data_IF_486628912612
#
_entry.id   IF_486628912612
#
_cell.length_a   1.000
_cell.length_b   1.000
_cell.length_c   1.000
_cell.angle_alpha   90.00
_cell.angle_beta   90.00
_cell.angle_gamma   90.00
#
_symmetry.space_group_name_H-M   'P 1'
#
loop_
_entity.id
_entity.type
_entity.pdbx_description
1 polymer ?
#
# COMPACT_ATOMS: atom_id res chain seq x y z
N UNK A 1 7.84 -5.68 39.89
CA UNK A 1 9.28 -5.75 38.90
C UNK A 1 8.46 -7.60 38.69
N UNK A 2 7.64 -7.16 37.43
CA UNK A 2 7.06 -8.35 36.99
C UNK A 2 7.85 -8.85 35.43
N UNK A 3 8.74 -9.97 35.50
CA UNK A 3 9.29 -11.16 34.41
C UNK A 3 8.49 -11.60 33.50
N UNK A 4 8.38 -11.15 31.93
CA UNK A 4 7.42 -11.99 31.48
C UNK A 4 8.56 -13.05 30.06
N UNK A 5 8.47 -14.25 30.68
CA UNK A 5 9.27 -14.88 29.66
C UNK A 5 8.86 -15.41 28.28
N UNK A 6 8.82 -15.54 27.06
CA UNK A 6 8.70 -15.32 25.78
C UNK A 6 9.78 -16.57 25.08
N UNK A 7 9.48 -16.91 24.09
CA UNK A 7 9.80 -17.31 22.92
C UNK A 7 11.52 -16.96 22.72
N UNK A 8 10.73 -15.90 22.72
CA UNK A 8 12.48 -15.12 22.44
C UNK A 8 13.28 -14.38 23.56
N UNK A 9 12.86 -14.40 24.79
CA UNK A 9 13.72 -13.82 26.06
C UNK A 9 13.13 -13.36 26.63
N UNK A 10 13.16 -12.17 27.82
CA UNK A 10 12.78 -12.41 28.76
C UNK A 10 12.49 -9.98 28.67
N UNK A 11 10.94 -9.90 29.37
CA UNK A 11 10.81 -8.79 28.99
C UNK A 11 10.44 -8.54 30.58
N UNK A 12 11.45 -7.34 31.13
CA UNK A 12 11.95 -6.96 32.32
C UNK A 12 10.53 -5.82 32.41
N UNK A 13 9.95 -6.06 33.92
CA UNK A 13 9.30 -5.13 34.27
C UNK A 13 8.22 -4.62 33.32
N UNK A 14 7.80 -6.04 33.03
CA UNK A 14 7.09 -6.39 32.19
C UNK A 14 4.98 -6.48 32.14
N UNK A 15 3.63 -6.07 31.41
CA UNK A 15 2.80 -6.27 32.31
C UNK A 15 2.22 -7.05 30.94
N UNK A 16 0.67 -7.65 31.02
CA UNK A 16 0.14 -7.89 29.58
C UNK A 16 -1.41 -6.35 29.75
N UNK A 17 -0.77 -6.03 28.87
CA UNK A 17 -2.16 -4.90 28.21
C UNK A 17 -3.18 -5.66 27.88
N UNK A 18 -3.07 -6.44 26.90
CA UNK A 18 -3.98 -6.91 25.81
C UNK A 18 -4.32 -8.39 26.32
N UNK A 19 -5.22 -9.01 25.73
CA UNK A 19 -5.83 -10.24 25.90
C UNK A 19 -6.70 -10.67 24.89
N UNK A 20 -6.31 -11.81 23.81
CA UNK A 20 -7.39 -12.31 22.90
C UNK A 20 -9.16 -12.34 24.28
N UNK A 21 -9.97 -12.33 23.35
CA UNK A 21 -10.95 -12.82 23.55
C UNK A 21 -10.92 -14.54 24.20
N UNK A 22 -10.40 -15.63 23.71
CA UNK A 22 -9.81 -16.08 24.37
C UNK A 22 -9.38 -16.77 25.66
N UNK A 23 -8.79 -15.27 25.69
CA UNK A 23 -7.77 -15.41 27.44
C UNK A 23 -6.31 -15.48 27.50
N UNK A 24 -5.33 -15.50 25.85
CA UNK A 24 -4.21 -15.59 25.51
C UNK A 24 -3.86 -14.15 25.69
N UNK A 25 -2.40 -13.93 26.00
CA UNK A 25 -1.99 -12.41 26.19
C UNK A 25 -1.82 -12.03 24.36
N UNK A 26 -2.56 -10.77 24.46
CA UNK A 26 -1.87 -9.97 22.91
C UNK A 26 -1.12 -9.18 23.12
N UNK A 27 -0.95 -8.58 24.28
CA UNK A 27 0.19 -7.65 23.95
C UNK A 27 0.75 -7.70 25.03
N UNK A 28 2.14 -6.90 25.23
CA UNK A 28 2.78 -6.42 26.45
C UNK A 28 3.18 -4.87 26.30
N UNK A 29 2.97 -4.61 27.46
CA UNK A 29 4.13 -3.33 27.58
C UNK A 29 5.46 -3.30 28.19
N UNK A 30 6.26 -3.10 28.47
CA UNK A 30 7.28 -2.54 28.72
C UNK A 30 8.22 -1.81 29.12
N UNK A 31 8.64 -1.75 30.67
CA UNK A 31 8.85 -0.45 31.72
C UNK A 31 10.48 -0.39 31.64
N UNK A 32 10.84 -1.67 31.73
CA UNK A 32 12.89 -1.64 31.36
C UNK A 32 13.34 -2.24 30.38
N UNK A 33 14.80 -2.01 30.31
CA UNK A 33 15.23 -2.35 28.98
C UNK A 33 14.82 -3.97 28.65
N UNK A 34 15.13 -4.65 27.69
CA UNK A 34 14.24 -6.09 27.41
C UNK A 34 15.24 -6.29 26.12
N UNK A 35 16.16 -7.38 26.14
CA UNK A 35 16.51 -7.79 24.67
C UNK A 35 15.86 -9.34 23.99
N UNK A 36 15.42 -9.11 23.07
CA UNK A 36 14.77 -10.20 22.60
C UNK A 36 14.81 -10.29 21.10
N UNK A 37 15.88 -11.93 21.20
CA UNK A 37 16.38 -12.74 20.13
C UNK A 37 15.15 -12.94 19.34
N UNK A 38 15.12 -12.55 18.17
CA UNK A 38 14.10 -12.84 16.96
C UNK A 38 14.79 -13.17 15.83
N UNK A 39 14.24 -14.00 15.12
CA UNK A 39 15.52 -14.69 13.85
C UNK A 39 16.89 -14.31 14.55
N UNK A 40 17.74 -13.93 13.63
CA UNK A 40 19.28 -13.44 13.67
C UNK A 40 19.32 -12.04 14.04
N UNK A 41 17.93 -11.27 14.99
CA UNK A 41 18.63 -9.83 15.25
C UNK A 41 18.03 -9.79 17.09
N UNK A 42 18.86 -9.43 17.34
CA UNK A 42 18.77 -8.67 19.16
C UNK A 42 17.89 -7.26 18.63
N UNK A 43 16.51 -7.92 19.40
CA UNK A 43 15.27 -6.90 18.82
C UNK A 43 15.49 -6.02 20.57
N UNK A 44 15.36 -4.53 20.87
CA UNK A 44 15.04 -4.22 21.67
C UNK A 44 13.41 -3.58 21.72
N UNK A 45 12.50 -3.78 22.55
CA UNK A 45 11.39 -3.25 22.31
C UNK A 45 11.23 -1.89 22.99
N UNK A 46 10.92 -0.88 22.51
CA UNK A 46 10.46 0.43 23.53
C UNK A 46 9.96 0.45 24.35
N UNK A 47 10.68 1.06 25.48
CA UNK A 47 10.75 0.99 27.01
C UNK A 47 10.98 2.31 27.75
N UNK A 48 10.15 2.04 28.77
CA UNK A 48 10.09 3.91 29.97
C UNK A 48 9.63 4.70 28.88
N UNK A 49 9.68 5.92 29.00
CA UNK A 49 9.62 7.01 28.81
C UNK A 49 9.28 7.33 27.51
N UNK A 50 8.27 7.41 27.13
CA UNK A 50 7.55 7.36 25.56
C UNK A 50 7.42 9.18 25.10
N UNK A 51 8.63 9.57 24.15
CA UNK A 51 8.49 10.96 23.92
C UNK A 51 6.82 11.58 23.35
N UNK A 52 6.83 12.93 22.98
CA UNK A 52 5.62 12.94 22.02
C UNK A 52 5.33 12.68 20.77
N UNK A 53 6.43 12.32 19.67
CA UNK A 53 6.81 11.51 18.54
C UNK A 53 6.30 10.19 18.52
N UNK A 54 6.54 9.19 19.71
CA UNK A 54 6.25 8.31 19.85
C UNK A 54 5.15 7.60 20.28
N UNK A 55 4.53 6.43 19.92
CA UNK A 55 3.03 5.93 19.61
C UNK A 55 2.78 5.40 20.98
N UNK A 56 1.91 5.59 22.06
CA UNK A 56 1.89 4.89 23.08
C UNK A 56 1.47 3.71 23.35
N UNK A 57 0.91 2.90 22.03
CA UNK A 57 0.48 1.28 22.12
C UNK A 57 1.62 0.32 22.50
N UNK A 58 1.07 -0.34 22.93
CA UNK A 58 2.06 -1.63 23.17
C UNK A 58 2.91 -1.98 22.64
N UNK A 59 4.05 -2.19 22.82
CA UNK A 59 5.49 -2.09 21.98
C UNK A 59 5.57 -3.68 21.20
N UNK A 60 4.97 -4.44 22.06
CA UNK A 60 5.59 -6.15 22.05
C UNK A 60 4.15 -6.13 21.35
N UNK A 61 3.45 -6.89 20.61
CA UNK A 61 2.25 -7.62 20.27
C UNK A 61 2.56 -9.40 19.82
N UNK A 62 1.57 -10.02 20.12
CA UNK A 62 1.79 -11.09 20.08
C UNK A 62 0.63 -12.16 19.06
N UNK A 63 0.76 -12.95 18.47
CA UNK A 63 -0.26 -13.71 18.04
C UNK A 63 -0.59 -15.06 18.96
N UNK A 64 -1.42 -15.97 19.10
CA UNK A 64 -2.33 -16.75 20.06
C UNK A 64 -1.34 -17.54 20.30
N UNK A 65 -0.47 -18.26 19.17
CA UNK A 65 0.85 -18.83 19.24
C UNK A 65 1.64 -18.37 20.09
N UNK A 66 1.88 -17.13 20.86
CA UNK A 66 2.79 -16.61 21.36
C UNK A 66 3.89 -16.12 20.47
N UNK A 67 4.05 -16.19 18.76
CA UNK A 67 5.25 -15.60 18.47
C UNK A 67 4.97 -14.17 18.24
N UNK A 68 6.19 -13.39 17.99
CA UNK A 68 5.53 -12.12 18.00
C UNK A 68 4.87 -11.26 16.70
N UNK A 69 4.03 -10.89 16.37
CA UNK A 69 3.34 -10.17 15.52
C UNK A 69 3.82 -8.62 15.27
N UNK A 70 4.17 -7.90 16.19
CA UNK A 70 4.64 -6.51 16.10
C UNK A 70 5.28 -6.29 17.25
N UNK A 71 6.69 -5.43 16.82
CA UNK A 71 7.47 -4.74 17.76
C UNK A 71 8.19 -3.34 17.34
N UNK A 72 7.66 -2.46 18.06
CA UNK A 72 7.89 -1.27 18.07
C UNK A 72 9.28 -1.03 19.01
N UNK A 73 10.83 -0.69 18.44
CA UNK A 73 11.72 -0.53 18.95
C UNK A 73 12.44 0.64 19.87
N UNK A 74 12.81 0.34 20.55
CA UNK A 74 13.36 1.29 21.12
C UNK A 74 14.45 2.70 20.62
N UNK A 75 15.49 1.80 19.91
CA UNK A 75 16.40 2.84 18.82
C UNK A 75 16.01 1.88 17.51
N UNK A 76 16.53 2.93 16.41
CA UNK A 76 16.79 2.03 15.24
C UNK A 76 17.68 0.78 15.10
N UNK A 77 16.53 0.20 14.39
CA UNK A 77 17.53 -1.01 14.46
C UNK A 77 17.60 -1.88 12.57
N UNK A 78 19.07 -1.97 12.31
CA UNK A 78 19.66 -2.33 10.98
C UNK A 78 18.96 -3.58 10.48
N UNK A 79 18.14 -3.83 9.50
CA UNK A 79 17.26 -5.08 8.84
C UNK A 79 18.04 -5.63 7.64
N UNK A 80 18.78 -6.15 7.57
CA UNK A 80 19.31 -6.72 6.14
C UNK A 80 18.28 -7.62 5.51
N UNK A 81 17.95 -7.16 4.13
CA UNK A 81 17.13 -8.22 3.08
C UNK A 81 17.90 -7.99 2.06
N UNK A 82 17.02 -9.11 1.64
CA UNK A 82 17.34 -8.94 -0.33
C UNK A 82 17.42 -8.12 -1.37
N UNK A 83 17.12 -6.93 -0.80
CA UNK A 83 16.97 -5.90 -1.78
C UNK A 83 18.04 -4.64 -0.89
N UNK A 84 18.69 -4.87 0.36
CA UNK A 84 18.87 -3.75 0.59
C UNK A 84 18.97 -3.88 2.05
N UNK A 85 19.67 -2.96 2.48
CA UNK A 85 20.04 -2.17 4.39
C UNK A 85 19.08 -1.76 4.79
N UNK A 86 18.21 -1.82 5.88
CA UNK A 86 16.98 -1.04 5.59
C UNK A 86 17.20 -0.86 7.92
N UNK A 87 17.42 1.01 7.89
CA UNK A 87 17.07 1.17 9.62
C UNK A 87 15.44 1.11 9.68
N UNK A 88 15.05 0.55 11.11
CA UNK A 88 13.64 0.75 11.11
C UNK A 88 13.77 1.30 12.73
N UNK A 89 11.96 1.38 13.17
CA UNK A 89 11.89 1.53 14.38
C UNK A 89 10.53 0.64 14.65
N UNK A 90 10.06 0.01 13.93
CA UNK A 90 9.28 -1.45 14.20
C UNK A 90 9.26 -2.14 12.81
N UNK A 91 8.86 -3.89 13.32
CA UNK A 91 8.96 -4.86 12.35
C UNK A 91 6.98 -5.24 12.72
N UNK A 92 6.71 -5.79 11.76
CA UNK A 92 5.94 -6.90 11.91
C UNK A 92 6.20 -8.27 11.26
N UNK A 93 5.34 -9.23 11.58
CA UNK A 93 5.79 -10.13 11.68
C UNK A 93 4.23 -11.47 11.05
N UNK A 94 4.68 -12.23 9.98
CA UNK A 94 3.46 -13.59 9.90
C UNK A 94 3.55 -14.66 11.39
N UNK A 95 2.67 -15.12 11.48
CA UNK A 95 2.36 -15.81 12.38
C UNK A 95 2.99 -17.02 12.40
N UNK A 96 4.03 -17.75 11.44
CA UNK A 96 5.16 -18.22 11.59
C UNK A 96 6.47 -17.39 11.91
N UNK A 97 6.43 -16.65 12.29
CA UNK A 97 7.48 -15.86 12.35
C UNK A 97 8.74 -15.02 11.44
N UNK A 98 8.39 -15.23 10.29
CA UNK A 98 8.84 -14.39 9.09
C UNK A 98 8.14 -12.77 9.00
N UNK A 99 9.26 -11.70 8.49
CA UNK A 99 9.09 -10.78 8.13
C UNK A 99 7.86 -10.26 7.67
N UNK A 100 7.17 -9.63 8.12
CA UNK A 100 6.03 -9.28 7.02
C UNK A 100 6.08 -7.91 6.81
N UNK A 101 6.13 -7.05 7.73
CA UNK A 101 6.85 -5.19 7.45
C UNK A 101 7.74 -5.08 8.06
N UNK A 102 8.54 -4.01 7.49
CA UNK A 102 9.41 -3.18 7.77
C UNK A 102 9.05 -1.49 8.03
N UNK A 103 9.15 -0.82 9.02
CA UNK A 103 8.76 0.44 9.13
C UNK A 103 10.05 1.09 9.29
N UNK A 104 10.64 2.21 8.47
CA UNK A 104 11.85 2.83 8.75
C UNK A 104 11.63 3.94 9.81
N UNK A 105 10.06 4.64 9.60
CA UNK A 105 9.91 5.42 11.17
C UNK A 105 8.45 4.90 11.39
N UNK A 106 7.96 4.81 12.96
CA UNK A 106 6.46 5.03 13.65
C UNK A 106 5.74 5.70 14.50
N UNK A 107 6.44 7.19 14.27
CA UNK A 107 5.87 8.50 14.67
C UNK A 107 4.59 8.10 15.31
N UNK A 108 3.77 8.97 15.99
CA UNK A 108 2.58 9.57 15.78
C UNK A 108 2.10 10.75 15.12
N UNK A 109 1.44 10.76 14.71
CA UNK A 109 0.67 12.02 14.01
C UNK A 109 -0.19 12.51 14.98
N UNK A 110 0.03 14.23 15.33
CA UNK A 110 -0.88 14.68 16.55
C UNK A 110 -0.97 16.26 15.83
N UNK A 111 -1.46 16.83 17.04
CA UNK A 111 -1.46 18.56 16.34
C UNK A 111 -0.10 19.45 17.15
N UNK A 112 0.96 18.50 17.11
CA UNK A 112 2.31 19.20 17.56
C UNK A 112 3.32 18.15 16.93
N UNK A 113 2.58 17.40 15.84
CA UNK A 113 3.81 15.92 15.42
C UNK A 113 2.98 15.94 14.26
N UNK A 114 3.32 16.47 12.66
CA UNK A 114 2.99 16.70 11.36
C UNK A 114 3.22 15.57 10.74
N UNK A 115 2.72 15.23 9.70
CA UNK A 115 3.44 14.51 8.34
C UNK A 115 4.48 14.67 7.80
N UNK A 116 4.87 16.38 7.89
CA UNK A 116 5.77 17.30 7.10
C UNK A 116 6.94 16.79 8.34
N UNK A 117 6.95 16.88 9.27
CA UNK A 117 8.45 16.86 11.10
C UNK A 117 8.33 15.25 10.69
N UNK A 118 7.58 14.06 10.63
CA UNK A 118 7.88 12.97 10.08
C UNK A 118 8.71 12.49 8.79
N UNK A 119 8.26 13.20 7.89
CA UNK A 119 9.01 13.41 6.50
C UNK A 119 10.20 13.79 6.46
N UNK A 120 10.64 14.92 7.43
CA UNK A 120 12.02 15.56 7.60
C UNK A 120 13.21 13.86 8.20
N UNK A 121 12.25 13.37 8.84
CA UNK A 121 12.95 12.52 9.32
C UNK A 121 13.65 11.40 8.41
N UNK A 122 12.68 10.83 7.22
CA UNK A 122 12.54 10.01 6.49
C UNK A 122 13.97 10.05 6.17
N UNK A 123 14.34 8.80 6.11
CA UNK A 123 15.63 8.79 4.77
C UNK A 123 15.31 8.15 3.21
N UNK A 124 16.63 8.68 2.17
CA UNK A 124 15.68 8.17 1.16
C UNK A 124 16.84 6.93 0.62
N UNK A 125 16.20 6.02 0.08
CA UNK A 125 16.87 4.69 -0.23
C UNK A 125 16.70 4.56 -1.91
N UNK A 126 17.46 3.65 -2.60
CA UNK A 126 17.64 4.04 -3.60
C UNK A 126 17.27 2.24 -4.11
N UNK A 127 16.53 1.99 -4.88
CA UNK A 127 15.84 0.57 -5.19
C UNK A 127 16.10 0.77 -7.56
N UNK A 128 16.10 -0.49 -7.37
CA UNK A 128 16.30 -0.71 -9.06
C UNK A 128 15.50 -1.78 -9.46
N UNK A 129 14.61 -1.77 -10.52
CA UNK A 129 13.68 -3.14 -10.70
C UNK A 129 13.61 -2.59 -12.31
N UNK A 130 13.02 -3.63 -13.08
CA UNK A 130 13.03 -3.35 -14.67
C UNK A 130 12.11 -2.31 -15.10
N UNK A 131 11.27 -2.25 -14.35
CA UNK A 131 10.58 -1.12 -14.67
C UNK A 131 10.51 0.61 -13.92
N UNK A 132 11.60 0.26 -13.34
CA UNK A 132 12.14 1.75 -12.56
C UNK A 132 12.84 1.77 -12.06
N UNK A 133 14.71 2.97 -11.59
CA UNK A 133 15.27 3.13 -10.77
C UNK A 133 14.75 4.02 -10.30
N UNK A 134 14.99 4.12 -8.48
CA UNK A 134 14.71 5.53 -8.02
C UNK A 134 15.18 5.83 -6.97
N UNK A 135 15.06 6.97 -6.13
CA UNK A 135 15.53 7.51 -5.07
C UNK A 135 14.30 7.89 -4.42
N UNK A 136 14.10 7.49 -3.06
CA UNK A 136 12.58 8.04 -2.32
C UNK A 136 12.78 7.11 -0.87
N UNK A 137 12.04 8.69 -0.39
CA UNK A 137 11.62 8.04 1.08
C UNK A 137 10.55 7.09 1.09
N UNK A 138 10.51 6.34 1.86
CA UNK A 138 9.81 5.10 1.90
C UNK A 138 9.14 4.72 3.24
N UNK A 139 7.61 5.04 3.44
CA UNK A 139 7.00 4.75 4.97
C UNK A 139 6.87 3.27 5.56
N UNK A 140 6.80 2.32 4.40
CA UNK A 140 6.88 0.68 4.79
C UNK A 140 7.59 -0.07 3.50
N UNK A 141 8.30 -1.13 3.59
CA UNK A 141 7.99 -2.36 3.04
C UNK A 141 7.39 -3.53 3.36
N UNK A 142 6.58 -3.79 2.70
CA UNK A 142 6.24 -5.80 2.57
C UNK A 142 6.51 -6.40 1.83
N UNK A 143 6.81 -8.07 3.01
CA UNK A 143 7.77 -8.91 2.54
C UNK A 143 6.28 -10.18 1.90
N UNK A 144 6.71 -11.00 1.41
CA UNK A 144 6.13 -12.35 1.35
C UNK A 144 6.13 -13.04 2.72
N UNK A 145 5.28 -14.13 3.16
CA UNK A 145 6.19 -14.92 3.65
C UNK A 145 7.57 -16.20 3.11
N UNK A 146 7.84 -15.57 2.10
CA UNK A 146 9.05 -16.49 1.15
C UNK A 146 9.93 -14.94 1.25
N UNK A 147 9.79 -14.14 1.93
CA UNK A 147 11.05 -13.09 1.87
C UNK A 147 11.20 -12.09 0.75
N UNK A 148 10.43 -12.54 -0.42
CA UNK A 148 10.39 -11.50 -1.54
C UNK A 148 10.01 -10.30 -1.11
N UNK A 149 10.33 -9.06 -1.86
CA UNK A 149 9.77 -8.01 -1.67
C UNK A 149 8.23 -7.70 -2.19
N UNK A 150 7.42 -7.45 -1.38
CA UNK A 150 5.52 -7.93 -2.07
C UNK A 150 5.36 -6.17 -2.30
N UNK A 151 5.66 -5.20 -1.77
CA UNK A 151 5.54 -4.14 -1.81
C UNK A 151 6.24 -2.83 -1.18
N UNK A 152 6.39 -1.59 -1.91
CA UNK A 152 6.80 0.03 -1.29
C UNK A 152 5.76 0.75 -1.38
N UNK A 153 5.38 1.21 -0.20
CA UNK A 153 5.07 2.45 -0.23
C UNK A 153 5.64 3.94 0.53
N UNK A 154 5.48 4.50 -0.36
CA UNK A 154 5.88 5.77 -0.35
C UNK A 154 6.08 6.97 0.38
N UNK A 155 6.16 8.00 0.79
CA UNK A 155 5.87 9.21 1.41
C UNK A 155 4.64 9.96 0.63
N UNK A 156 3.92 10.66 1.19
CA UNK A 156 2.87 11.47 0.32
C UNK A 156 3.48 11.99 -0.87
N UNK A 157 4.98 12.93 -0.44
CA UNK A 157 5.05 13.95 -1.29
C UNK A 157 6.21 13.07 -2.15
N UNK A 158 6.70 11.56 -2.16
CA UNK A 158 7.64 11.26 -3.31
C UNK A 158 6.98 10.92 -4.18
N UNK A 159 7.53 10.48 -5.34
CA UNK A 159 6.85 10.17 -6.79
C UNK A 159 8.13 9.46 -7.76
N UNK A 160 7.35 8.64 -8.52
CA UNK A 160 8.48 7.70 -8.85
C UNK A 160 7.52 7.31 -10.46
N UNK A 161 8.87 7.71 -11.40
CA UNK A 161 8.74 7.35 -12.48
C UNK A 161 8.67 5.52 -12.60
N UNK A 162 7.33 4.95 -13.43
CA UNK A 162 6.81 3.99 -14.08
C UNK A 162 6.96 3.68 -15.02
N UNK A 163 7.91 2.14 -15.77
CA UNK A 163 8.11 2.15 -16.97
C UNK A 163 7.50 0.53 -17.40
N UNK A 164 6.95 0.33 -17.86
CA UNK A 164 5.54 -1.07 -17.98
C UNK A 164 5.77 -1.00 -19.53
N UNK A 165 6.24 -1.88 -20.12
CA UNK A 165 5.74 -2.16 -22.02
C UNK A 165 5.92 -0.46 -22.21
N UNK A 166 5.03 0.05 -23.15
CA UNK A 166 4.35 1.29 -23.37
C UNK A 166 4.60 2.14 -22.61
N UNK A 167 3.93 2.03 -21.36
CA UNK A 167 3.33 2.97 -20.44
C UNK A 167 4.68 3.57 -19.77
N UNK A 168 4.75 5.22 -20.15
CA UNK A 168 5.44 5.86 -18.85
C UNK A 168 4.93 7.15 -18.27
N UNK A 169 4.53 6.70 -16.99
CA UNK A 169 4.18 8.00 -16.13
C UNK A 169 4.70 8.12 -14.84
N UNK A 170 4.11 8.86 -13.75
CA UNK A 170 4.61 9.25 -12.15
C UNK A 170 3.65 8.63 -11.88
N UNK A 171 3.98 7.90 -11.17
CA UNK A 171 3.49 7.03 -9.84
C UNK A 171 3.48 7.93 -8.31
N UNK A 172 2.56 7.74 -7.58
CA UNK A 172 2.17 8.42 -6.49
C UNK A 172 1.75 6.99 -5.31
N UNK A 173 2.04 6.90 -3.82
CA UNK A 173 1.71 6.32 -3.10
C UNK A 173 2.35 4.90 -2.80
N UNK A 174 3.30 4.17 -3.72
CA UNK A 174 3.66 2.82 -4.00
C UNK A 174 3.79 1.89 -5.06
N UNK A 175 3.84 1.02 -4.85
CA UNK A 175 4.06 -0.44 -6.24
C UNK A 175 3.91 -1.75 -5.00
N UNK A 176 3.38 -2.51 -5.94
CA UNK A 176 3.21 -3.82 -5.65
C UNK A 176 4.14 -4.75 -6.23
N UNK A 177 4.73 -5.64 -5.79
CA UNK A 177 5.41 -6.65 -6.85
C UNK A 177 5.34 -8.47 -6.54
N UNK A 178 5.59 -9.41 -7.80
CA UNK A 178 5.21 -10.46 -7.84
C UNK A 178 6.23 -11.08 -7.62
N UNK A 179 6.64 -12.02 -6.46
CA UNK A 179 7.61 -12.50 -5.91
C UNK A 179 9.02 -12.56 -6.79
N UNK A 180 8.98 -12.89 -8.41
CA UNK A 180 9.80 -12.64 -9.37
C UNK A 180 10.42 -10.69 -9.45
N UNK A 181 9.76 -10.28 -8.39
CA UNK A 181 10.37 -9.05 -8.03
C UNK A 181 9.77 -7.81 -10.13
N UNK A 182 9.05 -8.47 -10.54
CA UNK A 182 8.22 -7.86 -11.57
C UNK A 182 6.80 -7.26 -11.02
N UNK A 183 6.58 -5.44 -11.42
CA UNK A 183 5.59 -5.34 -11.29
C UNK A 183 4.50 -5.66 -10.94
N UNK A 184 3.76 -5.52 -10.39
CA UNK A 184 2.08 -6.05 -9.89
C UNK A 184 0.72 -5.21 -9.96
N UNK A 185 1.00 -3.86 -9.21
CA UNK A 185 0.42 -2.79 -9.19
C UNK A 185 0.94 -1.74 -9.27
N UNK A 186 0.66 -0.47 -9.30
CA UNK A 186 1.47 0.77 -8.90
C UNK A 186 -0.21 1.95 -9.22
N UNK A 187 -0.13 3.38 -8.63
CA UNK A 187 -0.71 4.14 -8.24
C UNK A 187 -0.61 5.20 -9.49
N UNK A 188 -0.87 5.54 -10.53
CA UNK A 188 -1.06 6.62 -11.18
C UNK A 188 -0.98 7.75 -10.56
N UNK A 189 -0.07 9.29 -10.53
CA UNK A 189 -0.37 10.19 -10.02
C UNK A 189 -1.40 11.14 -10.25
N UNK A 190 -1.41 11.09 -11.74
CA UNK A 190 -2.86 11.39 -12.40
C UNK A 190 -2.96 11.04 -13.50
N UNK A 191 -5.08 11.20 -14.35
CA UNK A 191 -5.19 10.21 -15.05
C UNK A 191 -4.44 9.53 -15.71
N UNK A 192 -3.79 8.82 -16.37
CA UNK A 192 -2.72 8.45 -17.11
C UNK A 192 -3.63 7.60 -18.56
N UNK A 193 -3.35 7.88 -19.60
CA UNK A 193 -3.94 7.33 -20.58
C UNK A 193 -3.58 6.39 -20.97
N UNK A 194 -4.03 4.83 -20.42
CA UNK A 194 -3.79 3.54 -20.85
C UNK A 194 -4.03 2.67 -21.69
N UNK A 195 -3.11 2.25 -22.63
CA UNK A 195 -3.33 1.18 -23.77
C UNK A 195 -4.35 0.29 -23.61
N UNK A 196 -5.61 -0.14 -23.53
CA UNK A 196 -6.08 -1.44 -23.18
C UNK A 196 -6.53 -2.79 -24.49
N UNK A 197 -7.19 -3.32 -24.61
CA UNK A 197 -7.47 -3.73 -25.73
C UNK A 197 -9.02 -3.51 -26.38
N UNK A 198 -9.48 -2.89 -25.38
CA UNK A 198 -11.06 -2.01 -25.62
C UNK A 198 -10.69 -0.73 -26.52
N UNK A 199 -9.56 0.02 -26.13
CA UNK A 199 -9.28 0.92 -26.48
C UNK A 199 -8.47 1.95 -25.16
N UNK A 200 -8.13 3.18 -25.37
CA UNK A 200 -7.68 4.14 -24.60
C UNK A 200 -8.51 4.59 -23.10
N UNK A 201 -8.04 3.68 -22.06
CA UNK A 201 -8.45 4.47 -20.78
C UNK A 201 -7.56 5.04 -20.04
N UNK A 202 -8.17 6.48 -19.45
CA UNK A 202 -7.61 6.34 -18.29
C UNK A 202 -7.57 5.61 -16.63
N UNK A 203 -6.41 5.50 -16.46
CA UNK A 203 -6.34 4.71 -15.31
C UNK A 203 -6.13 5.86 -13.99
N UNK A 204 -7.24 5.85 -13.36
CA UNK A 204 -6.92 6.87 -12.33
C UNK A 204 -8.47 6.79 -10.99
N UNK A 205 -7.74 6.61 -9.75
CA UNK A 205 -9.01 6.13 -8.55
C UNK A 205 -8.31 7.53 -7.60
N UNK A 206 -9.88 7.78 -7.97
CA UNK A 206 -9.90 9.32 -7.11
C UNK A 206 -10.18 9.30 -5.73
N UNK A 207 -10.37 8.07 -5.01
CA UNK A 207 -10.43 7.28 -3.96
C UNK A 207 -9.38 6.74 -3.14
N UNK A 208 -8.32 6.48 -4.23
CA UNK A 208 -7.27 5.93 -3.27
C UNK A 208 -6.60 6.50 -2.06
N UNK A 209 -6.54 6.06 -1.14
CA UNK A 209 -6.31 6.39 0.00
C UNK A 209 -4.99 6.65 0.58
N UNK A 210 -3.88 5.87 -0.01
CA UNK A 210 -2.36 6.17 0.11
C UNK A 210 -1.81 5.61 1.56
N UNK A 211 -2.48 4.81 2.10
CA UNK A 211 -2.26 3.86 3.50
C UNK A 211 -0.85 3.14 3.09
N UNK A 212 -1.48 2.38 2.17
CA UNK A 212 -0.01 1.29 1.54
C UNK A 212 -0.38 1.37 0.01
N UNK A 213 1.25 0.85 -0.25
CA UNK A 213 1.34 0.37 -1.79
C UNK A 213 1.10 -0.81 -2.48
N UNK A 214 0.04 -1.66 -1.27
CA UNK A 214 -0.25 -3.10 -2.07
C UNK A 214 -0.92 -3.54 -3.07
N UNK A 215 -2.71 -2.32 -2.86
CA UNK A 215 -3.01 -2.42 -3.70
C UNK A 215 -4.03 -1.14 -4.59
N UNK A 216 -3.45 -0.93 -5.43
CA UNK A 216 -3.00 -0.02 -6.46
C UNK A 216 -4.09 0.20 -7.33
N UNK A 217 -4.74 1.55 -8.18
CA UNK A 217 -5.87 1.31 -9.36
C UNK A 217 -5.25 0.41 -10.74
N UNK A 218 -3.91 0.76 -11.18
CA UNK A 218 -3.48 -0.21 -11.85
C UNK A 218 -2.75 -1.23 -11.92
N UNK A 219 -3.12 -2.87 -12.49
CA UNK A 219 -2.46 -3.56 -12.27
C UNK A 219 -2.13 -4.24 -13.28
N UNK A 220 -1.32 -5.19 -13.12
CA UNK A 220 -0.44 -5.78 -14.79
C UNK A 220 -0.21 -7.26 -14.71
N UNK A 221 -0.32 -7.88 -15.37
CA UNK A 221 0.32 -9.63 -15.31
C UNK A 221 1.67 -9.31 -15.59
N UNK A 222 2.42 -10.47 -14.78
CA UNK A 222 4.10 -10.70 -15.34
C UNK A 222 4.51 -10.55 -16.20
N UNK A 223 3.82 -10.48 -16.99
CA UNK A 223 4.42 -10.28 -18.72
C UNK A 223 4.19 -8.65 -19.04
N UNK A 224 3.93 -7.62 -17.99
CA UNK A 224 3.50 -6.40 -18.60
C UNK A 224 2.45 -6.29 -19.43
N UNK A 225 1.59 -7.37 -19.25
CA UNK A 225 0.27 -6.89 -20.38
C UNK A 225 -0.52 -6.13 -18.82
N UNK A 226 -1.38 -5.76 -19.39
CA UNK A 226 -2.84 -4.33 -18.81
C UNK A 226 -3.52 -5.93 -17.98
N UNK A 227 -4.10 -5.75 -16.58
CA UNK A 227 -4.70 -6.94 -15.71
C UNK A 227 -5.95 -6.37 -15.52
N UNK A 228 -6.16 -5.26 -15.13
CA UNK A 228 -6.96 -4.55 -14.25
C UNK A 228 -6.52 -3.00 -14.38
N UNK A 229 -7.66 -2.43 -14.49
CA UNK A 229 -7.49 -0.65 -13.92
C UNK A 229 -8.55 -0.33 -13.07
N UNK A 230 -8.48 0.53 -12.86
CA UNK A 230 -9.64 1.83 -12.04
C UNK A 230 -9.45 2.76 -12.83
N UNK A 231 -11.34 3.48 -13.17
CA UNK A 231 -11.16 4.92 -13.80
C UNK A 231 -12.22 5.36 -13.12
N UNK A 232 -12.19 6.48 -12.81
CA UNK A 232 -12.59 7.35 -12.76
C UNK A 232 -13.37 8.92 -13.32
N UNK A 233 -12.50 8.37 -14.85
CA UNK A 233 -12.59 9.68 -15.42
C UNK A 233 -13.38 9.22 -16.85
N UNK A 234 -13.35 7.69 -17.18
CA UNK A 234 -14.14 7.83 -17.89
C UNK A 234 -15.37 6.65 -18.34
N UNK A 235 -16.45 7.07 -19.43
CA UNK A 235 -17.60 6.07 -19.78
C UNK A 235 -17.23 4.91 -20.51
N UNK A 236 -17.28 4.01 -20.31
CA UNK A 236 -17.03 2.75 -21.38
C UNK A 236 -18.55 2.53 -22.28
N UNK A 237 -18.93 2.85 -23.49
CA UNK A 237 -19.76 2.27 -24.22
C UNK A 237 -19.61 1.18 -24.76
N UNK A 238 -20.68 -0.14 -24.78
CA UNK A 238 -20.46 -1.21 -25.43
C UNK A 238 -21.79 -1.57 -26.24
N UNK A 239 -21.27 -1.71 -28.07
CA UNK A 239 -22.66 -2.23 -28.59
C UNK A 239 -22.08 -3.41 -28.69
N UNK A 240 -23.76 -4.53 -28.32
CA UNK A 240 -23.51 -5.96 -28.72
C UNK A 240 -23.20 -6.54 -30.19
N UNK A 241 -22.99 -7.48 -30.21
CA UNK A 241 -24.02 -8.49 -31.40
C UNK A 241 -25.09 -8.56 -31.50
N UNK A 242 -25.73 -8.78 -30.45
CA UNK A 242 -27.12 -8.48 -30.46
C UNK A 242 -27.88 -7.36 -31.04
N UNK A 243 -27.29 -6.14 -30.83
CA UNK A 243 -27.79 -4.73 -31.24
C UNK A 243 -27.98 -3.94 -29.96
N UNK A 244 -27.70 -4.51 -28.81
CA UNK A 244 -27.65 -3.78 -27.54
C UNK A 244 -26.78 -2.23 -27.14
N UNK A 245 -27.25 -1.44 -26.68
CA UNK A 245 -26.14 -0.27 -26.40
C UNK A 245 -26.27 -0.23 -24.60
N UNK A 246 -24.97 -0.99 -24.36
CA UNK A 246 -24.78 -1.04 -22.43
C UNK A 246 -23.58 0.31 -22.35
N UNK A 247 -24.31 0.97 -21.29
CA UNK A 247 -23.09 2.03 -20.29
C UNK A 247 -22.69 1.81 -19.34
N UNK A 248 -21.65 2.14 -19.11
CA UNK A 248 -20.73 1.76 -17.78
C UNK A 248 -19.66 2.93 -17.45
N UNK A 249 -20.03 3.95 -16.05
CA UNK A 249 -19.94 4.99 -16.02
C UNK A 249 -19.58 5.07 -14.38
N UNK A 250 -18.08 5.32 -14.11
CA UNK A 250 -18.35 6.14 -12.59
C UNK A 250 -19.62 6.88 -12.20
N UNK A 251 -19.88 7.13 -11.02
CA UNK A 251 -20.93 7.41 -10.27
C UNK A 251 -20.65 8.62 -9.28
N UNK A 252 -21.52 9.62 -9.38
CA UNK A 252 -21.74 11.03 -8.36
C UNK A 252 -22.60 10.21 -7.30
N UNK A 253 -22.28 10.53 -5.98
CA UNK A 253 -23.72 9.97 -5.27
C UNK A 253 -23.24 10.77 -3.96
N UNK A 254 -24.17 11.07 -2.89
CA UNK A 254 -23.81 12.10 -2.23
C UNK A 254 -23.41 11.02 -1.20
N UNK A 255 -22.38 11.64 -0.02
CA UNK A 255 -21.63 10.95 0.55
C UNK A 255 -22.46 10.49 2.04
N UNK A 256 -23.37 11.69 2.31
CA UNK A 256 -24.61 11.39 3.29
C UNK A 256 -26.04 11.73 3.01
N UNK A 257 -26.91 11.30 3.16
CA UNK A 257 -28.10 11.60 3.04
C UNK A 257 -28.43 13.33 3.38
N UNK A 258 -28.73 13.94 2.39
CA UNK A 258 -28.24 15.61 2.78
C UNK A 258 -27.64 15.86 2.91
N UNK A 259 -25.69 15.13 2.23
CA UNK A 259 -24.81 16.04 2.61
C UNK A 259 -24.83 16.61 1.09
N UNK A 260 -23.83 18.33 0.78
CA UNK A 260 -23.17 18.42 -0.15
C UNK A 260 -22.24 17.87 -0.24
N UNK A 261 -21.13 17.24 0.17
CA UNK A 261 -19.78 16.20 -0.42
C UNK A 261 -20.27 15.11 -0.90
N UNK A 262 -20.03 15.03 -2.78
CA UNK A 262 -20.23 14.15 -3.41
C UNK A 262 -19.22 13.00 -3.31
N UNK A 263 -19.56 11.68 -3.54
CA UNK A 263 -18.41 10.70 -3.63
C UNK A 263 -18.76 10.14 -5.27
N UNK A 264 -17.70 9.68 -4.99
CA UNK A 264 -17.42 8.59 -6.33
C UNK A 264 -17.17 7.44 -6.48
N UNK A 265 -18.35 6.80 -7.00
CA UNK A 265 -18.19 5.08 -7.34
C UNK A 265 -17.00 4.93 -8.37
N UNK A 266 -16.07 4.64 -8.38
CA UNK A 266 -15.36 4.36 -9.87
C UNK A 266 -15.77 3.03 -10.06
N UNK A 267 -15.03 3.18 -11.52
CA UNK A 267 -15.29 1.99 -12.83
C UNK A 267 -14.09 0.80 -12.26
N UNK A 268 -14.31 -0.38 -11.90
CA UNK A 268 -13.35 -1.38 -12.04
C UNK A 268 -13.60 -2.20 -13.57
N UNK A 269 -12.17 -1.90 -14.45
CA UNK A 269 -11.91 -2.74 -15.59
C UNK A 269 -11.02 -3.67 -15.00
N UNK A 270 -11.29 -5.66 -15.83
CA UNK A 270 -10.35 -6.15 -15.38
C UNK A 270 -10.58 -6.82 -17.07
N UNK A 271 -8.79 -7.46 -17.41
CA UNK A 271 -8.77 -8.13 -18.59
C UNK A 271 -8.42 -9.37 -18.55
N UNK A 272 -9.09 -10.39 -18.69
CA UNK A 272 -8.90 -11.89 -19.27
C UNK A 272 -8.71 -12.92 -20.12
N UNK A 273 -7.86 -12.77 -20.83
CA UNK A 273 -7.93 -13.24 -22.38
C UNK A 273 -8.65 -12.73 -23.06
N UNK A 274 -9.53 -13.10 -24.21
CA UNK A 274 -10.33 -12.29 -24.87
C UNK A 274 -11.28 -11.51 -24.65
N UNK A 275 -11.60 -11.66 -23.14
CA UNK A 275 -12.51 -10.91 -21.77
C UNK A 275 -11.88 -9.46 -21.39
N UNK A 276 -13.24 -8.78 -20.80
CA UNK A 276 -13.45 -8.14 -20.25
C UNK A 276 -14.60 -7.57 -19.16
N UNK A 277 -13.89 -7.37 -17.89
CA UNK A 277 -14.70 -7.66 -17.05
C UNK A 277 -14.89 -6.51 -16.34
N UNK A 278 -16.03 -5.97 -16.29
CA UNK A 278 -16.87 -4.71 -15.99
C UNK A 278 -17.26 -4.79 -14.32
N UNK A 279 -16.90 -4.40 -12.93
CA UNK A 279 -17.24 -4.14 -11.94
C UNK A 279 -17.40 -5.41 -11.52
N UNK A 280 -16.70 -6.56 -12.05
CA UNK A 280 -17.04 -7.87 -11.35
C UNK A 280 -18.04 -8.54 -11.87
N UNK A 281 -18.42 -8.15 -12.11
CA UNK A 281 -20.17 -8.66 -12.79
C UNK A 281 -20.66 -8.61 -14.39
N UNK A 282 -20.27 -7.56 -14.64
CA UNK A 282 -20.61 -8.06 -16.78
C UNK A 282 -19.36 -7.92 -17.34
N UNK A 283 -19.05 -9.39 -18.22
CA UNK A 283 -18.64 -10.23 -18.86
C UNK A 283 -18.83 -9.57 -20.05
N UNK A 284 -17.60 -9.17 -21.16
CA UNK A 284 -18.17 -9.14 -22.26
C UNK A 284 -16.57 -9.69 -23.36
N UNK A 285 -17.07 -10.84 -24.17
CA UNK A 285 -15.91 -10.91 -25.32
C UNK A 285 -15.78 -10.17 -26.36
N UNK A 286 -14.31 -9.63 -26.74
CA UNK A 286 -13.71 -8.28 -26.79
C UNK A 286 -13.85 -8.30 -28.52
N UNK A 287 -13.62 -9.18 -29.02
CA UNK A 287 -14.02 -9.78 -30.13
C UNK A 287 -15.72 -9.61 -30.92
N UNK A 288 -16.10 -9.97 -30.12
CA UNK A 288 -17.54 -9.87 -30.52
C UNK A 288 -18.30 -8.48 -30.06
N UNK A 289 -17.90 -7.75 -29.49
CA UNK A 289 -18.61 -6.61 -29.36
C UNK A 289 -17.57 -5.42 -29.44
N UNK A 290 -18.48 -4.20 -29.79
CA UNK A 290 -17.85 -2.63 -30.13
C UNK A 290 -17.77 -1.63 -28.97
N UNK A 291 -16.08 -1.11 -28.08
CA UNK A 291 -16.36 -0.68 -27.81
C UNK A 291 -15.97 0.97 -28.06
N UNK A 292 -16.39 2.15 -27.01
CA UNK A 292 -16.16 3.63 -27.37
C UNK A 292 -16.41 4.22 -25.90
N UNK A 293 -14.86 4.03 -25.76
CA UNK A 293 -14.12 5.50 -24.46
C UNK A 293 -14.34 6.73 -24.36
N UNK A 294 -15.05 7.35 -23.61
CA UNK A 294 -15.31 8.77 -23.34
C UNK A 294 -15.02 9.33 -22.13
N UNK A 295 -14.62 10.72 -21.93
CA UNK A 295 -14.63 10.94 -20.60
C UNK A 295 -15.71 11.26 -19.93
N UNK A 296 -16.07 10.85 -18.48
CA UNK A 296 -16.79 11.37 -17.75
C UNK A 296 -16.94 12.23 -16.95
N UNK A 297 -17.97 12.83 -16.88
CA UNK A 297 -18.26 14.73 -15.96
C UNK A 297 -17.30 15.86 -17.61
N UNK A 298 -17.96 16.54 -16.71
CA UNK A 298 -16.43 17.74 -17.55
C UNK A 298 -15.59 18.02 -16.61
N UNK A 299 -14.18 17.94 -17.57
CA UNK A 299 -12.84 18.91 -17.44
C UNK A 299 -13.05 19.73 -16.74
N UNK A 300 -12.96 19.85 -15.35
CA UNK A 300 -12.48 21.46 -14.36
C UNK A 300 -10.69 21.63 -15.35
N UNK A 301 -11.16 22.68 -15.62
CA UNK A 301 -9.97 23.27 -16.30
C UNK A 301 -9.09 23.97 -15.04
N UNK A 302 -8.02 23.53 -14.83
CA UNK A 302 -7.44 24.37 -13.53
C UNK A 302 -6.83 25.37 -13.91
N UNK A 303 -6.87 26.78 -13.11
CA UNK A 303 -6.40 27.96 -14.02
C UNK A 303 -4.99 27.78 -13.89
N UNK A 304 -4.33 26.68 -13.67
CA UNK A 304 -2.76 26.77 -14.20
C UNK A 304 -2.40 26.08 -15.10
N UNK A 305 -3.10 25.80 -16.10
CA UNK A 305 -2.51 24.60 -17.09
C UNK A 305 -1.91 23.13 -17.13
N UNK A 306 -2.40 22.08 -17.12
CA UNK A 306 -1.36 20.68 -16.45
C UNK A 306 0.16 21.26 -17.35
N UNK A 307 0.93 21.68 -16.56
CA UNK A 307 2.57 21.09 -17.01
C UNK A 307 3.23 20.15 -16.96
N UNK A 308 3.43 19.79 -17.69
CA UNK A 308 3.98 18.24 -17.48
C UNK A 308 5.74 18.54 -17.16
N UNK A 309 5.82 18.59 -15.90
CA UNK A 309 6.96 18.55 -15.11
C UNK A 309 7.37 18.24 -14.38
#
# INVERSE_FOLDING_TARGET
MEKIITKYGILNDAIIAEYYSTGEPEAYKVEEYSELKVLDYNLVPLHGFVDERRKEFPPVKVFKNGNIKSISLNDLTVINTSIGVFEVEKITFYEDGEINRLFPLDGRLSGYWTEDDEYKLAKAYKFSFDFSSFEAKIMSLHFYETQELKSITLWPKEKIKINVGECNFAGRIGVSLYKSGKINSCEPLIATNIKTPIGKIEAYDVNAMGIHGDSNSLEFYEDGSIKSLITSTNTITIKTSEGDTIFHSPKKIRLYSNSEVLDTITLKVEFIDDKVIIDKQYEYEIKENKFEIKAFGERHFTLNGDRNK
#
